data_IF_408799873365
#
_entry.id   IF_408799873365
#
_cell.length_a   1.000
_cell.length_b   1.000
_cell.length_c   1.000
_cell.angle_alpha   90.00
_cell.angle_beta   90.00
_cell.angle_gamma   90.00
#
_symmetry.space_group_name_H-M   'P 1'
#
loop_
_entity.id
_entity.type
_entity.pdbx_description
1 polymer ?
#
# COMPACT_ATOMS: atom_id res chain seq x y z
N UNK A 1 -11.04 -47.07 -39.87
CA UNK A 1 -11.40 -47.86 -38.34
C UNK A 1 -10.77 -48.96 -38.74
N UNK A 2 -9.44 -49.40 -37.55
CA UNK A 2 -8.75 -50.88 -37.50
C UNK A 2 -8.94 -50.91 -35.92
N UNK A 3 -9.90 -51.37 -35.48
CA UNK A 3 -9.96 -52.52 -34.66
C UNK A 3 -8.88 -53.58 -34.33
N UNK A 4 -7.34 -53.30 -33.16
CA UNK A 4 -6.84 -54.04 -32.60
C UNK A 4 -7.34 -54.67 -31.36
N UNK A 5 -7.88 -55.09 -31.06
CA UNK A 5 -8.09 -56.28 -29.56
C UNK A 5 -6.79 -56.72 -29.40
N UNK A 6 -5.94 -56.65 -28.01
CA UNK A 6 -5.30 -57.47 -27.65
C UNK A 6 -5.45 -57.88 -26.33
N UNK A 7 -5.71 -59.43 -26.38
CA UNK A 7 -6.44 -60.37 -25.58
C UNK A 7 -5.59 -60.22 -24.21
N UNK A 8 -6.50 -60.28 -22.80
CA UNK A 8 -5.80 -60.47 -21.37
C UNK A 8 -5.33 -62.12 -21.73
N UNK A 9 -4.16 -62.50 -20.77
CA UNK A 9 -4.04 -63.29 -20.22
C UNK A 9 -2.31 -63.95 -20.33
N UNK A 10 -1.86 -63.29 -19.10
CA UNK A 10 -0.72 -64.47 -18.43
C UNK A 10 0.00 -63.27 -17.04
N UNK A 11 0.22 -63.66 -16.06
CA UNK A 11 0.05 -64.64 -15.43
C UNK A 11 0.71 -64.18 -14.07
N UNK A 12 0.11 -64.98 -12.83
CA UNK A 12 0.54 -64.47 -11.61
C UNK A 12 2.03 -65.07 -11.56
N UNK A 13 2.61 -64.41 -10.35
CA UNK A 13 3.60 -64.80 -9.75
C UNK A 13 4.29 -63.61 -8.16
N UNK A 14 3.34 -64.05 -7.28
CA UNK A 14 4.07 -63.71 -5.68
C UNK A 14 5.54 -63.46 -5.73
N UNK A 15 5.78 -62.70 -4.95
CA UNK A 15 6.11 -62.78 -3.25
C UNK A 15 7.12 -61.19 -2.79
N UNK A 16 6.76 -61.34 -1.70
CA UNK A 16 7.03 -60.13 -0.68
C UNK A 16 9.04 -59.84 -0.74
N UNK A 17 8.78 -58.37 -0.53
CA UNK A 17 10.06 -58.09 0.44
C UNK A 17 9.13 -56.54 1.24
N UNK A 18 9.28 -56.83 2.93
CA UNK A 18 9.24 -55.45 3.52
C UNK A 18 10.58 -54.67 3.45
N UNK A 19 10.54 -53.29 3.15
CA UNK A 19 11.98 -51.96 3.44
C UNK A 19 11.57 -51.39 4.05
N UNK A 20 10.94 -51.06 5.49
CA UNK A 20 11.31 -50.30 6.56
C UNK A 20 12.14 -49.60 6.89
N UNK A 21 13.14 -47.95 6.28
CA UNK A 21 13.98 -47.61 6.91
C UNK A 21 13.43 -45.83 6.13
N UNK A 22 13.25 -45.57 7.01
CA UNK A 22 13.60 -44.02 8.33
C UNK A 22 14.62 -43.33 7.56
N UNK A 23 13.88 -41.74 7.60
CA UNK A 23 15.16 -41.14 8.06
C UNK A 23 14.50 -39.81 7.15
N UNK A 24 13.74 -38.66 7.64
CA UNK A 24 13.70 -37.26 8.13
C UNK A 24 13.77 -36.68 6.55
N UNK A 25 13.45 -35.54 6.40
CA UNK A 25 13.76 -33.95 5.67
C UNK A 25 12.39 -33.06 5.68
N UNK A 26 12.07 -33.15 6.48
CA UNK A 26 11.08 -31.88 5.85
C UNK A 26 10.50 -30.87 7.17
N UNK A 27 11.64 -30.25 7.12
CA UNK A 27 11.60 -28.75 8.35
C UNK A 27 12.22 -27.59 8.01
N UNK A 28 12.61 -27.58 6.57
CA UNK A 28 12.86 -26.29 6.44
C UNK A 28 11.72 -24.89 6.31
N UNK A 29 11.00 -24.98 8.15
CA UNK A 29 10.11 -23.65 8.08
C UNK A 29 10.93 -22.56 7.73
N UNK A 30 11.42 -22.13 6.82
CA UNK A 30 12.14 -20.53 6.73
C UNK A 30 11.93 -19.80 7.82
N UNK A 31 12.68 -19.26 8.53
CA UNK A 31 12.71 -18.20 9.54
C UNK A 31 11.96 -17.09 8.47
N UNK A 32 11.25 -15.74 8.92
CA UNK A 32 10.99 -15.17 8.61
C UNK A 32 11.70 -14.21 8.46
N UNK A 33 12.91 -13.50 6.97
CA UNK A 33 13.80 -12.80 7.35
C UNK A 33 13.70 -11.37 7.80
N UNK A 34 14.60 -10.95 8.57
CA UNK A 34 13.84 -9.55 8.99
C UNK A 34 14.33 -8.58 8.07
N UNK A 35 12.69 -7.97 7.47
CA UNK A 35 13.01 -7.04 6.23
C UNK A 35 13.99 -5.89 6.96
N UNK A 36 15.16 -6.11 6.45
CA UNK A 36 16.17 -4.82 6.34
C UNK A 36 15.11 -3.52 6.33
N UNK A 37 15.38 -2.61 8.24
CA UNK A 37 15.18 -1.66 7.70
C UNK A 37 15.91 -0.76 6.63
N UNK A 38 15.75 0.21 6.51
CA UNK A 38 16.38 1.29 5.53
C UNK A 38 17.89 1.78 6.17
N UNK A 39 18.56 1.20 6.04
CA UNK A 39 20.06 1.65 6.60
C UNK A 39 19.72 2.71 6.90
N UNK A 40 19.92 4.04 6.42
CA UNK A 40 20.03 5.19 6.45
C UNK A 40 19.34 5.35 7.95
N UNK A 41 18.12 5.24 7.86
CA UNK A 41 16.78 5.38 9.45
C UNK A 41 17.43 4.92 10.76
N UNK A 42 17.90 3.52 10.63
CA UNK A 42 18.32 2.76 12.24
C UNK A 42 19.67 3.03 12.20
N UNK A 43 20.51 3.64 11.49
CA UNK A 43 22.07 4.13 11.46
C UNK A 43 21.79 5.78 12.52
N UNK A 44 20.63 6.60 12.07
CA UNK A 44 20.37 7.60 12.42
C UNK A 44 19.57 7.88 13.55
N UNK A 45 18.83 7.00 13.87
CA UNK A 45 17.97 6.78 15.50
C UNK A 45 18.51 6.11 16.23
N UNK A 46 19.03 4.40 15.83
CA UNK A 46 19.08 3.58 16.64
C UNK A 46 18.69 2.78 17.40
N UNK A 47 17.36 3.01 16.78
CA UNK A 47 16.03 2.18 17.03
C UNK A 47 15.66 1.48 16.69
N UNK A 48 14.64 0.14 16.80
CA UNK A 48 14.19 -1.14 16.66
C UNK A 48 13.13 -0.71 15.24
N UNK A 49 12.69 -1.51 13.88
CA UNK A 49 11.76 -0.90 13.66
C UNK A 49 10.46 -1.03 14.23
N UNK A 50 10.41 -1.74 15.25
CA UNK A 50 8.80 -1.51 16.36
C UNK A 50 8.52 -0.23 16.94
N UNK A 51 10.13 0.88 16.86
CA UNK A 51 9.67 1.53 17.30
C UNK A 51 8.84 2.56 16.76
N UNK A 52 8.87 2.68 15.44
CA UNK A 52 8.16 3.85 14.24
C UNK A 52 6.93 3.35 13.98
N UNK A 53 6.76 1.78 13.76
CA UNK A 53 6.06 1.00 13.34
C UNK A 53 5.29 -0.31 14.18
N UNK A 54 4.14 -0.10 13.72
CA UNK A 54 3.21 -1.53 14.03
C UNK A 54 3.86 -2.67 14.21
N UNK A 55 4.40 -2.98 12.78
CA UNK A 55 5.14 -4.24 12.56
C UNK A 55 6.29 -3.77 13.25
N UNK A 56 7.34 -5.39 13.78
CA UNK A 56 8.12 -5.51 14.09
C UNK A 56 9.23 -5.75 13.09
N UNK A 57 8.72 -6.61 11.92
CA UNK A 57 9.79 -6.37 11.21
C UNK A 57 9.99 -5.20 10.19
N UNK A 58 9.23 -3.92 10.34
CA UNK A 58 9.48 -2.78 9.70
C UNK A 58 8.57 -2.50 8.64
N UNK A 59 8.14 -1.46 8.16
CA UNK A 59 7.28 -1.31 7.25
C UNK A 59 5.81 -1.59 7.71
N UNK A 60 4.57 -0.66 6.77
CA UNK A 60 3.41 -0.75 6.81
C UNK A 60 2.96 0.09 7.94
N UNK A 61 2.01 0.39 8.73
CA UNK A 61 1.48 1.24 9.79
C UNK A 61 2.06 2.23 10.40
N UNK A 62 2.68 3.05 10.58
CA UNK A 62 3.12 3.91 11.79
C UNK A 62 2.65 3.84 12.88
N UNK A 63 3.36 3.48 13.93
CA UNK A 63 2.88 4.12 15.42
C UNK A 63 2.91 5.44 15.83
N UNK A 64 2.17 5.53 16.89
CA UNK A 64 2.12 7.12 17.02
C UNK A 64 3.31 7.90 17.33
N UNK A 65 4.62 7.30 17.96
CA UNK A 65 5.78 7.94 17.20
C UNK A 65 6.58 7.66 16.41
N UNK A 66 6.14 6.65 14.92
CA UNK A 66 6.62 6.79 13.76
C UNK A 66 5.75 8.07 13.21
N UNK A 67 4.62 8.31 13.35
CA UNK A 67 3.91 9.43 12.88
C UNK A 67 4.60 10.73 13.15
N UNK A 68 4.66 10.77 14.78
CA UNK A 68 5.77 12.18 14.98
C UNK A 68 6.77 12.13 14.09
N UNK A 69 7.72 11.28 14.47
CA UNK A 69 8.88 11.34 13.51
C UNK A 69 8.71 12.11 12.23
N UNK A 70 7.53 11.59 11.34
CA UNK A 70 7.37 12.10 10.09
C UNK A 70 7.08 13.35 10.16
N UNK A 71 6.36 13.85 11.22
CA UNK A 71 5.90 15.07 11.16
C UNK A 71 7.12 15.83 11.70
N UNK A 72 8.02 15.87 12.68
CA UNK A 72 8.95 16.68 12.94
C UNK A 72 10.15 16.29 12.19
N UNK A 73 10.12 16.58 11.10
CA UNK A 73 11.25 16.78 9.95
C UNK A 73 12.27 15.35 10.06
N UNK A 74 11.78 14.35 10.81
CA UNK A 74 12.18 13.07 10.83
C UNK A 74 13.48 13.09 12.00
N UNK A 75 12.73 13.65 12.89
CA UNK A 75 13.19 14.11 14.30
C UNK A 75 12.34 13.50 15.46
N UNK A 76 12.93 13.00 17.32
CA UNK A 76 12.01 12.71 17.93
C UNK A 76 12.55 14.38 18.70
N UNK A 77 13.03 15.58 18.70
CA UNK A 77 13.41 16.21 18.92
C UNK A 77 11.92 16.63 19.77
N UNK A 78 11.55 17.15 21.35
CA UNK A 78 10.94 17.45 22.11
C UNK A 78 9.40 16.55 21.78
N UNK A 79 9.80 15.21 21.70
CA UNK A 79 9.21 14.30 21.85
C UNK A 79 8.65 13.41 23.20
N UNK A 80 7.30 13.64 23.84
CA UNK A 80 7.51 12.97 24.61
C UNK A 80 6.26 11.46 24.91
N UNK A 81 6.43 10.92 25.09
CA UNK A 81 5.81 9.68 24.37
C UNK A 81 4.36 9.56 25.37
N UNK A 82 4.94 9.83 26.47
CA UNK A 82 3.19 9.58 26.98
C UNK A 82 2.30 10.62 26.80
N UNK A 83 2.76 12.12 26.22
CA UNK A 83 1.89 12.99 25.66
C UNK A 83 1.08 12.67 24.27
N UNK A 84 2.09 11.98 23.65
CA UNK A 84 1.72 11.55 22.26
C UNK A 84 0.98 10.22 21.78
N UNK A 85 1.16 9.15 22.98
CA UNK A 85 0.19 8.01 23.30
C UNK A 85 -1.20 8.65 23.68
N UNK A 86 -1.39 9.40 24.85
CA UNK A 86 -2.57 10.02 25.26
C UNK A 86 -3.41 10.68 24.05
N UNK A 87 -2.64 11.84 23.77
CA UNK A 87 -2.96 12.39 22.13
C UNK A 87 -3.20 11.33 21.03
N UNK A 88 -2.86 10.26 20.70
CA UNK A 88 -3.23 9.69 19.93
C UNK A 88 -4.21 7.68 20.67
N UNK A 89 -4.30 8.23 21.72
CA UNK A 89 -5.26 6.68 22.14
C UNK A 89 -4.85 5.89 22.51
N UNK A 90 -3.72 5.65 22.00
CA UNK A 90 -2.78 4.50 22.26
C UNK A 90 -1.89 3.99 23.09
N UNK A 91 -2.22 2.73 23.91
CA UNK A 91 -1.39 2.67 25.68
C UNK A 91 0.51 3.03 24.55
N UNK A 92 1.47 3.53 25.97
CA UNK A 92 2.32 3.22 25.62
C UNK A 92 3.07 2.39 25.18
N UNK A 93 3.83 2.71 24.33
CA UNK A 93 4.54 1.19 23.28
C UNK A 93 5.80 0.35 24.58
N UNK A 94 5.63 -0.63 24.16
CA UNK A 94 6.50 -1.62 25.04
C UNK A 94 8.49 -0.96 24.93
N UNK A 95 8.70 -0.27 23.86
CA UNK A 95 9.96 -0.07 23.98
C UNK A 95 10.06 1.75 24.64
N UNK A 96 9.33 2.36 25.17
CA UNK A 96 9.21 3.56 26.00
C UNK A 96 10.57 4.03 26.48
N UNK A 97 11.84 3.50 26.72
CA UNK A 97 12.72 3.79 27.44
C UNK A 97 13.81 3.34 26.08
N UNK A 98 13.19 3.13 25.22
CA UNK A 98 14.05 2.97 23.95
C UNK A 98 14.87 5.03 23.77
N UNK A 99 15.55 5.64 23.84
CA UNK A 99 15.96 6.44 23.87
C UNK A 99 16.70 6.94 22.52
N UNK A 100 15.74 7.14 21.33
CA UNK A 100 16.65 7.56 20.09
C UNK A 100 17.66 8.88 20.18
N UNK A 101 18.42 8.36 19.00
CA UNK A 101 19.91 9.76 19.04
C UNK A 101 19.15 11.13 19.08
N UNK A 102 18.11 11.46 18.22
CA UNK A 102 17.37 12.21 18.02
C UNK A 102 16.70 12.97 19.28
N UNK A 103 16.86 11.98 20.37
CA UNK A 103 16.24 12.62 21.82
C UNK A 103 17.02 13.32 22.86
N UNK A 104 18.81 12.86 22.20
CA UNK A 104 19.83 13.05 22.77
C UNK A 104 20.58 14.26 22.41
N UNK A 105 20.22 14.68 21.47
CA UNK A 105 21.10 15.90 20.63
C UNK A 105 20.67 17.11 21.06
N UNK A 106 21.25 17.64 22.21
CA UNK A 106 21.41 19.14 23.10
C UNK A 106 20.88 20.04 21.63
N UNK A 107 20.23 21.12 22.20
CA UNK A 107 19.30 22.21 21.38
C UNK A 107 20.53 22.82 20.71
N UNK A 108 20.88 22.39 19.52
CA UNK A 108 22.13 22.86 19.13
C UNK A 108 22.88 22.47 17.74
N UNK A 109 21.94 21.30 16.47
CA UNK A 109 22.57 21.25 15.42
C UNK A 109 21.67 22.30 14.58
N UNK A 110 22.21 22.53 13.67
CA UNK A 110 22.09 23.72 12.63
C UNK A 110 20.19 24.03 12.03
N UNK A 111 19.65 24.38 12.16
CA UNK A 111 18.49 24.17 11.54
C UNK A 111 19.07 24.08 9.78
N UNK A 112 18.03 23.14 9.37
CA UNK A 112 17.82 22.27 8.28
C UNK A 112 17.59 23.80 7.50
N UNK A 113 17.96 24.34 6.62
CA UNK A 113 17.29 25.24 5.61
C UNK A 113 15.68 24.62 5.25
N UNK A 114 14.88 25.63 5.59
CA UNK A 114 13.58 24.94 4.92
C UNK A 114 13.28 24.94 3.66
N UNK A 115 13.32 23.80 3.34
CA UNK A 115 12.70 23.64 1.91
C UNK A 115 12.15 24.55 1.36
N UNK A 116 11.50 25.39 0.38
CA UNK A 116 10.48 26.15 0.31
C UNK A 116 8.99 25.51 0.42
N UNK A 117 8.39 25.88 1.29
CA UNK A 117 7.26 25.74 1.92
C UNK A 117 6.06 25.44 0.42
N UNK A 118 5.86 24.20 -0.03
CA UNK A 118 4.50 23.98 -0.80
C UNK A 118 3.76 24.14 0.38
N UNK A 119 2.87 24.78 -0.01
CA UNK A 119 1.72 25.77 0.70
C UNK A 119 1.05 24.57 1.15
N UNK A 120 1.05 23.85 2.27
CA UNK A 120 0.26 23.07 3.20
C UNK A 120 -1.68 23.08 2.52
N UNK A 121 -1.72 22.20 2.22
CA UNK A 121 -3.31 22.13 2.02
C UNK A 121 -4.02 22.29 3.45
N UNK A 122 -5.13 22.86 3.67
CA UNK A 122 -5.11 23.15 5.34
C UNK A 122 -5.88 21.32 5.89
N UNK A 123 -6.13 21.65 7.24
CA UNK A 123 -6.05 20.12 7.71
C UNK A 123 -7.13 19.96 7.89
N UNK A 124 -7.61 19.05 6.99
CA UNK A 124 -8.68 17.80 6.69
C UNK A 124 -9.07 16.84 8.23
N UNK A 125 -9.79 17.14 9.22
CA UNK A 125 -10.25 16.45 9.94
C UNK A 125 -10.48 15.29 10.19
N UNK A 126 -10.08 14.55 11.44
CA UNK A 126 -10.31 13.12 11.23
C UNK A 126 -11.64 12.29 10.94
N UNK A 127 -11.44 10.97 10.16
CA UNK A 127 -12.09 10.47 9.98
C UNK A 127 -12.33 9.25 11.00
N UNK A 128 -13.96 9.40 10.97
CA UNK A 128 -13.80 7.70 11.93
C UNK A 128 -14.32 6.53 11.09
N UNK A 129 -13.80 6.14 12.52
CA UNK A 129 -14.04 3.88 12.11
C UNK A 129 -14.68 3.43 10.98
N UNK A 130 -14.40 2.72 10.50
CA UNK A 130 -14.92 1.16 9.92
C UNK A 130 -16.49 1.41 9.43
N UNK A 131 -16.89 1.77 8.21
CA UNK A 131 -17.84 2.10 7.40
C UNK A 131 -18.13 1.63 5.93
N UNK A 132 -18.76 1.17 5.36
CA UNK A 132 -18.64 0.77 3.93
C UNK A 132 -17.76 1.73 3.19
N UNK A 133 -16.67 0.76 2.58
CA UNK A 133 -15.66 1.27 1.60
C UNK A 133 -15.77 2.82 0.65
N UNK A 134 -14.94 3.59 0.98
CA UNK A 134 -15.75 5.00 0.05
C UNK A 134 -15.86 4.91 -1.36
N UNK A 135 -14.88 3.37 -1.92
CA UNK A 135 -15.16 3.23 -3.35
C UNK A 135 -16.54 2.86 -3.77
N UNK A 136 -17.33 1.38 -2.80
CA UNK A 136 -18.59 1.49 -3.15
C UNK A 136 -19.46 2.92 -3.09
N UNK A 137 -19.34 3.91 -2.29
CA UNK A 137 -20.31 5.38 -2.74
C UNK A 137 -19.50 5.93 -4.13
N UNK A 138 -18.51 6.08 -4.44
CA UNK A 138 -17.80 6.44 -6.05
C UNK A 138 -17.99 5.57 -7.10
N UNK A 139 -18.17 3.97 -7.32
CA UNK A 139 -18.94 3.04 -7.96
C UNK A 139 -20.18 4.06 -8.32
N UNK A 140 -20.91 3.97 -7.11
CA UNK A 140 -22.38 4.54 -7.82
C UNK A 140 -22.06 5.93 -8.35
N UNK A 141 -21.49 6.95 -7.89
CA UNK A 141 -21.48 8.17 -8.40
C UNK A 141 -21.16 8.00 -9.71
N UNK A 142 -20.48 7.11 -10.07
CA UNK A 142 -19.84 7.11 -12.01
C UNK A 142 -20.64 6.37 -12.63
N UNK A 143 -21.58 5.80 -11.90
CA UNK A 143 -22.65 5.01 -12.16
C UNK A 143 -23.52 6.28 -12.78
N UNK A 144 -24.10 6.77 -11.40
CA UNK A 144 -25.10 7.90 -11.97
C UNK A 144 -24.72 8.97 -12.75
N UNK A 145 -23.10 9.21 -12.89
CA UNK A 145 -22.84 10.44 -14.23
C UNK A 145 -22.37 9.34 -15.53
N UNK A 146 -22.75 8.65 -15.89
CA UNK A 146 -22.67 7.78 -17.07
C UNK A 146 -23.82 7.53 -17.23
N UNK A 147 -25.13 7.55 -16.29
CA UNK A 147 -26.49 7.82 -16.81
C UNK A 147 -26.35 9.28 -17.54
N UNK A 148 -25.99 10.07 -17.19
CA UNK A 148 -26.37 11.71 -17.15
C UNK A 148 -25.37 11.79 -18.97
N UNK A 149 -24.28 11.05 -18.74
CA UNK A 149 -23.27 11.22 -20.22
C UNK A 149 -23.93 10.37 -21.23
N UNK A 150 -24.51 9.59 -20.75
CA UNK A 150 -25.49 8.88 -21.92
C UNK A 150 -26.09 9.21 -22.37
N UNK A 151 -27.11 9.63 -21.73
CA UNK A 151 -28.43 11.21 -21.96
C UNK A 151 -27.89 12.43 -23.47
N UNK A 152 -26.92 12.44 -22.96
CA UNK A 152 -26.15 13.85 -23.53
C UNK A 152 -25.27 13.92 -23.52
N UNK A 153 -24.14 12.63 -24.49
CA UNK A 153 -23.15 12.24 -25.08
C UNK A 153 -22.10 13.56 -25.77
N UNK A 154 -22.71 14.36 -26.26
CA UNK A 154 -21.94 15.57 -26.94
C UNK A 154 -21.98 16.94 -25.52
N UNK A 155 -22.31 16.84 -24.55
CA UNK A 155 -22.49 18.02 -23.59
C UNK A 155 -20.92 17.76 -23.19
N UNK A 156 -20.47 18.95 -22.86
CA UNK A 156 -18.99 18.80 -22.62
C UNK A 156 -19.14 18.89 -20.29
N UNK A 157 -20.28 19.21 -20.38
CA UNK A 157 -20.25 19.80 -18.93
C UNK A 157 -20.53 18.11 -18.44
N UNK A 158 -21.50 17.17 -18.72
CA UNK A 158 -21.35 15.81 -18.38
C UNK A 158 -20.24 14.98 -18.56
N UNK A 159 -19.64 15.37 -19.83
CA UNK A 159 -18.46 14.52 -20.07
C UNK A 159 -16.85 15.18 -18.87
N UNK A 160 -17.22 16.07 -18.81
CA UNK A 160 -16.19 16.47 -17.17
C UNK A 160 -16.50 16.15 -15.77
N UNK A 161 -17.78 15.98 -15.84
CA UNK A 161 -18.59 15.21 -14.77
C UNK A 161 -18.27 13.55 -14.46
N UNK A 162 -18.50 13.38 -15.72
CA UNK A 162 -18.53 11.70 -15.68
C UNK A 162 -16.69 11.72 -15.65
N UNK A 163 -16.03 12.19 -16.28
CA UNK A 163 -14.48 12.51 -15.52
C UNK A 163 -13.94 12.72 -14.77
N UNK A 164 -14.33 13.69 -14.24
CA UNK A 164 -14.09 13.58 -12.24
C UNK A 164 -14.76 12.89 -11.50
N UNK A 165 -15.75 12.14 -11.61
CA UNK A 165 -16.22 10.92 -11.12
C UNK A 165 -15.50 9.57 -11.24
N UNK A 166 -14.71 9.36 -12.54
CA UNK A 166 -13.62 7.77 -12.68
C UNK A 166 -12.38 8.76 -12.29
N UNK A 167 -12.19 9.92 -11.51
CA UNK A 167 -10.94 10.40 -11.48
C UNK A 167 -11.25 10.28 -9.91
N UNK A 168 -12.13 10.42 -9.02
CA UNK A 168 -12.51 10.22 -8.03
C UNK A 168 -12.20 8.67 -7.76
N UNK A 169 -13.10 7.89 -8.09
CA UNK A 169 -12.97 6.30 -7.98
C UNK A 169 -11.39 6.02 -8.19
N UNK A 170 -10.78 5.91 -9.29
CA UNK A 170 -9.54 5.85 -9.49
C UNK A 170 -8.52 6.29 -8.48
N UNK A 171 -8.62 7.61 -7.52
CA UNK A 171 -7.73 7.56 -5.89
C UNK A 171 -8.82 6.75 -4.76
N UNK A 172 -9.67 6.77 -4.64
CA UNK A 172 -10.81 5.71 -4.01
C UNK A 172 -9.99 4.13 -4.01
N UNK A 173 -9.62 3.78 -5.53
CA UNK A 173 -9.30 2.12 -5.35
C UNK A 173 -8.02 2.08 -4.98
N UNK A 174 -7.26 3.35 -5.40
CA UNK A 174 -5.37 3.48 -4.35
C UNK A 174 -5.64 3.22 -3.28
N UNK A 175 -6.44 4.05 -2.46
CA UNK A 175 -6.57 4.25 -1.10
C UNK A 175 -7.15 2.97 -0.67
N UNK A 176 -8.07 1.96 -0.90
CA UNK A 176 -8.96 1.24 -0.47
C UNK A 176 -7.57 -0.18 -0.28
N UNK A 177 -8.10 0.13 1.24
CA UNK A 177 -7.13 -1.59 2.32
C UNK A 177 -7.65 -2.41 1.64
N UNK A 178 -8.81 -2.87 1.27
CA UNK A 178 -9.44 -4.20 0.97
C UNK A 178 -8.77 -4.56 -0.54
N UNK A 179 -8.51 -3.45 -1.30
CA UNK A 179 -7.62 -4.12 -2.55
C UNK A 179 -6.78 -4.28 -2.68
N UNK A 180 -5.95 -5.51 -2.97
CA UNK A 180 -4.30 -5.69 -3.09
C UNK A 180 -3.75 -4.76 -4.18
N UNK A 181 -2.17 -4.58 -3.72
CA UNK A 181 -1.69 -3.55 -4.86
C UNK A 181 -1.35 -3.91 -6.18
N UNK A 182 -1.46 -5.10 -6.43
CA UNK A 182 -1.73 -6.04 -7.59
C UNK A 182 -3.05 -5.41 -8.79
N UNK A 183 -3.92 -5.33 -8.02
CA UNK A 183 -5.03 -4.89 -8.73
C UNK A 183 -5.49 -3.64 -8.35
N UNK A 184 -5.40 -2.92 -7.59
CA UNK A 184 -5.35 -1.82 -7.46
C UNK A 184 -4.77 -0.63 -8.59
N UNK A 185 -3.50 -0.65 -9.02
CA UNK A 185 -2.99 0.29 -9.60
C UNK A 185 -3.49 0.31 -10.91
N UNK A 186 -3.57 -0.94 -11.76
CA UNK A 186 -4.03 -1.17 -12.59
C UNK A 186 -5.01 -0.87 -13.17
N UNK A 187 -6.12 -0.99 -11.97
CA UNK A 187 -7.60 -0.58 -12.20
C UNK A 187 -8.05 1.21 -12.22
N UNK A 188 -6.99 1.46 -11.18
CA UNK A 188 -7.24 3.11 -11.09
C UNK A 188 -6.37 3.69 -12.42
N UNK A 189 -5.23 3.31 -12.79
CA UNK A 189 -4.59 3.65 -14.44
C UNK A 189 -5.77 3.54 -15.41
N UNK A 190 -6.40 2.70 -15.73
CA UNK A 190 -7.43 2.42 -16.64
C UNK A 190 -8.69 3.50 -16.60
N UNK A 191 -8.83 3.39 -15.10
CA UNK A 191 -9.98 4.98 -14.74
C UNK A 191 -9.59 6.50 -15.03
N UNK A 192 -9.04 6.28 -14.76
CA UNK A 192 -7.67 7.67 -15.42
C UNK A 192 -7.71 7.76 -16.43
N UNK A 193 -6.97 6.84 -17.43
CA UNK A 193 -7.05 7.24 -18.62
C UNK A 193 -8.41 7.21 -19.44
N UNK A 194 -9.55 6.69 -18.69
CA UNK A 194 -11.16 6.62 -19.45
C UNK A 194 -11.65 8.06 -19.03
N UNK A 195 -11.02 8.85 -18.11
CA UNK A 195 -10.87 10.28 -17.38
C UNK A 195 -11.07 11.11 -18.46
N UNK A 196 -9.15 10.91 -18.91
CA UNK A 196 -8.18 11.95 -19.61
C UNK A 196 -9.50 11.61 -20.86
N UNK A 197 -9.68 10.67 -21.39
CA UNK A 197 -10.14 10.47 -22.96
C UNK A 197 -11.50 11.23 -23.11
N UNK A 198 -12.48 11.33 -21.92
CA UNK A 198 -13.54 12.18 -21.66
C UNK A 198 -13.54 13.65 -21.95
N UNK A 199 -12.25 13.54 -20.90
CA UNK A 199 -11.65 15.18 -21.10
C UNK A 199 -10.33 15.33 -20.70
N UNK A 200 -9.76 15.89 -21.91
CA UNK A 200 -8.22 16.06 -21.77
C UNK A 200 -7.78 16.89 -21.07
N UNK A 201 -8.54 17.80 -20.47
CA UNK A 201 -8.06 19.13 -19.69
C UNK A 201 -8.08 18.63 -18.37
N UNK A 202 -8.34 17.40 -17.80
CA UNK A 202 -8.41 17.03 -16.11
C UNK A 202 -6.99 16.43 -16.26
N UNK A 203 -6.11 17.86 -15.56
CA UNK A 203 -5.07 17.75 -15.02
C UNK A 203 -4.42 16.87 -13.78
N UNK A 204 -5.83 16.77 -12.94
CA UNK A 204 -5.55 15.53 -11.88
C UNK A 204 -5.53 14.05 -12.19
N UNK A 205 -6.40 13.60 -13.40
CA UNK A 205 -6.20 12.51 -14.15
C UNK A 205 -4.65 12.30 -14.67
N UNK A 206 -4.69 13.37 -15.53
CA UNK A 206 -3.01 12.96 -16.29
C UNK A 206 -1.96 13.14 -15.13
N UNK A 207 -1.92 13.85 -14.30
CA UNK A 207 -0.85 13.86 -13.08
C UNK A 207 -1.14 12.34 -12.37
N UNK A 208 -2.26 11.72 -12.52
CA UNK A 208 -2.10 10.62 -11.43
C UNK A 208 -1.95 9.32 -12.38
N UNK A 209 -1.90 9.43 -14.03
CA UNK A 209 -1.58 8.76 -14.59
C UNK A 209 -0.27 8.67 -14.74
N UNK A 210 0.95 9.65 -15.08
CA UNK A 210 2.42 9.78 -15.09
C UNK A 210 3.04 9.46 -13.23
N UNK A 211 2.27 9.28 -12.42
CA UNK A 211 2.47 8.98 -11.20
C UNK A 211 2.72 7.89 -11.17
N UNK A 212 1.22 6.90 -11.90
CA UNK A 212 1.82 5.96 -11.32
C UNK A 212 2.52 5.02 -12.59
N UNK A 213 2.82 5.79 -14.08
CA UNK A 213 3.88 5.20 -14.83
C UNK A 213 5.13 5.02 -14.47
N UNK A 214 5.53 6.63 -13.96
CA UNK A 214 6.86 6.39 -13.48
C UNK A 214 7.04 5.56 -12.39
N UNK A 215 6.33 5.04 -10.98
CA UNK A 215 6.85 4.12 -10.68
C UNK A 215 6.58 2.65 -11.12
N UNK A 216 5.83 2.47 -12.07
CA UNK A 216 6.41 1.07 -12.72
C UNK A 216 7.49 1.27 -13.46
N UNK A 217 8.04 2.26 -14.26
CA UNK A 217 9.15 2.32 -14.72
C UNK A 217 9.94 1.88 -13.73
N UNK A 218 9.95 2.80 -12.77
CA UNK A 218 11.36 2.41 -11.25
C UNK A 218 11.20 1.15 -11.27
N UNK A 219 10.02 0.38 -11.28
CA UNK A 219 10.56 -1.04 -10.49
C UNK A 219 10.28 -1.72 -11.40
N UNK A 220 11.38 -1.18 -13.12
CA UNK A 220 11.11 -1.83 -13.78
C UNK A 220 10.44 -2.98 -14.24
N UNK A 221 8.81 -2.48 -14.20
CA UNK A 221 7.53 -3.13 -14.60
C UNK A 221 6.88 -2.84 -15.75
N UNK A 222 6.55 -3.39 -16.64
CA UNK A 222 6.02 -3.36 -17.83
C UNK A 222 4.38 -2.47 -17.21
N UNK A 223 3.84 -1.13 -18.22
CA UNK A 223 2.95 -0.49 -17.84
C UNK A 223 1.75 -1.23 -18.24
N UNK A 224 0.60 -1.72 -17.54
CA UNK A 224 -0.56 -2.02 -17.65
C UNK A 224 -1.46 -0.93 -18.67
N UNK A 225 -1.96 -2.32 -19.82
CA UNK A 225 -2.49 -1.20 -20.68
C UNK A 225 -4.33 -1.45 -20.21
#
# INVERSE_FOLDING_TARGET
>A
MFHFRFDARFAITALTATATVCVASVALVGKPEPVQAFPAFTDKEGVKCAYCHVNAGGGGKRNYRGKFYKKNALSFANFDDKAEATAAGEPIGAEADAKPKSLTVAAGAPAATPEPAVATPAPATPSPQATVSPVVALRKKVAATQLTLKKSPTNPAAKKAHSASLTALGRGVMDDPAIPPVKKYPEALNLFRQAVKLDATNKNAAGDIKRIETVYKQMGKPIPK
#
